data_IF_738115247935
#
_entry.id   IF_738115247935
#
_cell.length_a   1.000
_cell.length_b   1.000
_cell.length_c   1.000
_cell.angle_alpha   90.00
_cell.angle_beta   90.00
_cell.angle_gamma   90.00
#
_symmetry.space_group_name_H-M   'P 1'
#
loop_
_entity.id
_entity.type
_entity.pdbx_description
1 polymer ?
#
# COMPACT_ATOMS: atom_id res chain seq x y z
N UNK A 1 -19.19 -14.03 -1.45
CA UNK A 1 -18.19 -13.90 -0.73
C UNK A 1 -17.48 -15.44 -0.26
N UNK A 2 -16.01 -15.32 0.11
CA UNK A 2 -15.90 -16.68 0.51
C UNK A 2 -14.53 -15.80 1.70
N UNK A 3 -14.66 -17.04 3.02
CA UNK A 3 -14.13 -16.53 4.01
C UNK A 3 -13.38 -18.13 4.48
N UNK A 4 -11.88 -18.22 4.89
CA UNK A 4 -11.65 -19.37 5.52
C UNK A 4 -10.38 -19.07 6.68
N UNK A 5 -10.28 -20.52 7.22
CA UNK A 5 -9.11 -20.99 7.93
C UNK A 5 -8.17 -21.66 7.77
N UNK A 6 -7.16 -21.75 7.67
CA UNK A 6 -6.07 -22.76 7.64
C UNK A 6 -5.05 -22.65 8.55
N UNK A 7 -4.67 -24.33 9.31
CA UNK A 7 -3.88 -24.71 9.61
C UNK A 7 -2.51 -25.30 9.26
N UNK A 8 -1.69 -25.13 8.69
CA UNK A 8 -0.47 -25.81 8.42
C UNK A 8 0.37 -26.33 9.40
N UNK A 9 0.38 -28.02 9.73
CA UNK A 9 1.18 -28.60 10.69
C UNK A 9 2.59 -28.90 10.61
N UNK A 10 3.30 -28.43 8.87
CA UNK A 10 4.52 -28.53 8.56
C UNK A 10 5.12 -27.63 8.90
N UNK A 11 4.31 -26.15 9.24
CA UNK A 11 5.06 -25.01 9.28
C UNK A 11 4.61 -24.40 10.91
N UNK A 12 3.82 -24.74 11.17
CA UNK A 12 2.91 -24.12 12.59
C UNK A 12 1.72 -22.96 12.08
N UNK A 13 1.76 -22.58 10.79
CA UNK A 13 1.32 -21.43 10.66
C UNK A 13 -0.60 -21.65 10.82
N UNK A 14 -1.05 -20.46 11.37
CA UNK A 14 -2.56 -20.64 11.12
C UNK A 14 -3.04 -19.15 9.87
N UNK A 15 -3.44 -19.29 9.68
CA UNK A 15 -4.21 -18.41 8.65
C UNK A 15 -5.61 -18.19 8.44
N UNK A 16 -6.42 -16.93 8.59
CA UNK A 16 -7.53 -16.64 8.29
C UNK A 16 -7.66 -16.02 7.29
N UNK A 17 -8.54 -15.74 6.33
CA UNK A 17 -8.56 -14.23 5.30
C UNK A 17 -10.66 -14.47 4.95
N UNK A 18 -11.01 -13.62 4.26
CA UNK A 18 -11.98 -13.38 3.69
C UNK A 18 -11.55 -12.33 1.99
N UNK A 19 -12.85 -13.09 1.39
CA UNK A 19 -12.20 -12.11 -0.36
C UNK A 19 -13.88 -11.80 -0.91
N UNK A 20 -14.21 -10.80 -1.18
CA UNK A 20 -15.61 -10.47 -1.58
C UNK A 20 -15.22 -10.51 -3.31
N UNK A 21 -15.84 -10.69 -3.82
CA UNK A 21 -16.02 -10.33 -5.25
C UNK A 21 -17.22 -9.98 -5.86
N UNK A 22 -17.07 -9.06 -7.02
CA UNK A 22 -18.44 -8.50 -8.23
C UNK A 22 -18.23 -8.14 -9.26
N UNK A 23 -18.75 -7.42 -10.16
CA UNK A 23 -18.78 -7.30 -11.52
C UNK A 23 -18.18 -6.46 -11.40
N UNK A 24 -17.80 -5.35 -10.50
CA UNK A 24 -16.82 -4.41 -10.72
C UNK A 24 -15.30 -4.44 -9.59
N UNK A 25 -15.09 -5.97 -9.69
CA UNK A 25 -14.10 -5.70 -8.96
C UNK A 25 -14.07 -6.98 -7.80
N UNK A 26 -12.77 -6.80 -6.99
CA UNK A 26 -12.16 -8.13 -5.79
C UNK A 26 -11.77 -7.66 -4.45
N UNK A 27 -12.14 -7.91 -3.51
CA UNK A 27 -11.25 -7.21 -2.44
C UNK A 27 -10.96 -8.45 -1.49
N UNK A 28 -9.60 -8.00 -0.98
CA UNK A 28 -9.77 -9.66 -0.07
C UNK A 28 -8.83 -9.30 1.49
N UNK A 29 -8.85 -9.90 2.16
CA UNK A 29 -7.73 -9.29 3.50
C UNK A 29 -7.84 -10.94 3.94
N UNK A 30 -6.27 -10.72 4.75
CA UNK A 30 -6.04 -12.26 4.99
C UNK A 30 -5.00 -11.67 6.52
N UNK A 31 -4.78 -12.98 7.27
CA UNK A 31 -4.05 -12.61 8.19
C UNK A 31 -3.21 -14.35 8.66
N UNK A 32 -1.73 -14.02 9.19
CA UNK A 32 -1.18 -15.34 9.37
C UNK A 32 -0.40 -14.60 10.91
N UNK A 33 -0.33 -16.06 11.31
CA UNK A 33 -0.10 -16.75 12.64
C UNK A 33 1.43 -17.35 12.96
N UNK A 34 2.54 -17.02 13.39
CA UNK A 34 3.05 -18.51 13.57
C UNK A 34 3.45 -18.68 15.12
N UNK A 35 3.29 -19.39 15.98
CA UNK A 35 3.21 -19.34 17.51
C UNK A 35 5.21 -19.81 17.63
N UNK A 36 5.61 -20.69 16.63
CA UNK A 36 6.70 -21.21 16.91
C UNK A 36 7.95 -19.80 16.48
N UNK A 37 7.56 -19.03 15.94
CA UNK A 37 8.51 -17.63 14.95
C UNK A 37 7.77 -16.31 16.00
N UNK A 38 6.83 -16.49 16.51
CA UNK A 38 5.90 -14.97 16.69
C UNK A 38 6.01 -14.51 15.83
N UNK A 39 5.91 -14.29 14.55
CA UNK A 39 5.51 -13.84 13.10
C UNK A 39 4.30 -13.28 13.15
N UNK A 40 3.81 -12.37 13.02
CA UNK A 40 2.32 -12.23 12.46
C UNK A 40 2.75 -11.30 10.82
N UNK A 41 1.67 -11.83 10.49
CA UNK A 41 1.26 -11.26 9.06
C UNK A 41 -0.68 -10.84 8.94
N UNK A 42 -0.51 -9.45 8.03
CA UNK A 42 -1.74 -8.94 7.53
C UNK A 42 -1.54 -8.87 6.00
N UNK A 43 -2.42 -9.14 5.37
CA UNK A 43 -2.86 -8.80 3.99
C UNK A 43 -3.93 -8.13 3.98
N UNK A 44 -4.26 -7.16 2.78
CA UNK A 44 -4.68 -6.17 1.77
C UNK A 44 -4.89 -6.32 0.37
N UNK A 45 -5.63 -6.46 -0.26
CA UNK A 45 -5.72 -6.84 -1.43
C UNK A 45 -6.81 -6.60 -2.52
N UNK A 46 -6.88 -6.13 -3.33
CA UNK A 46 -8.27 -5.42 -4.02
C UNK A 46 -7.65 -4.97 -5.84
N UNK A 47 -8.82 -5.49 -6.62
CA UNK A 47 -8.27 -5.30 -7.78
C UNK A 47 -9.77 -4.70 -8.39
N UNK A 48 -10.04 -4.00 -9.59
CA UNK A 48 -11.15 -3.26 -10.22
C UNK A 48 -10.38 -3.29 -11.74
N UNK A 49 -11.21 -2.54 -12.64
CA UNK A 49 -11.50 -2.56 -13.70
C UNK A 49 -10.21 -1.42 -14.45
N UNK A 50 -9.51 -1.10 -13.36
CA UNK A 50 -8.63 0.24 -13.29
C UNK A 50 -7.50 -0.46 -13.06
N UNK A 51 -6.99 -1.23 -12.09
CA UNK A 51 -5.88 -1.41 -11.55
C UNK A 51 -6.43 -2.82 -10.40
N UNK A 52 -4.81 -3.24 -10.09
CA UNK A 52 -4.84 -4.13 -8.55
C UNK A 52 -4.34 -2.68 -7.64
N UNK A 53 -4.54 -3.30 -6.32
CA UNK A 53 -3.69 -3.08 -5.13
C UNK A 53 -3.95 -3.84 -4.00
N UNK A 54 -2.30 -3.41 -3.14
CA UNK A 54 -2.46 -4.25 -2.34
C UNK A 54 -1.32 -4.06 -1.05
N UNK A 55 -1.55 -4.06 0.19
CA UNK A 55 -0.55 -4.37 1.00
C UNK A 55 -0.68 -5.43 2.00
N UNK A 56 0.79 -5.89 2.32
CA UNK A 56 1.04 -6.58 3.20
C UNK A 56 2.24 -5.93 4.58
N UNK A 57 1.72 -6.49 5.81
CA UNK A 57 2.66 -6.01 6.95
C UNK A 57 2.78 -7.65 7.47
N UNK A 58 4.19 -7.05 7.88
CA UNK A 58 4.57 -8.78 8.63
C UNK A 58 5.39 -8.08 10.21
N UNK A 59 5.11 -8.64 11.10
CA UNK A 59 6.18 -8.49 12.14
C UNK A 59 6.35 -9.49 12.81
N UNK A 60 7.99 -9.47 13.49
CA UNK A 60 8.39 -10.24 14.29
C UNK A 60 9.24 -9.73 15.27
N UNK A 61 8.66 -9.88 16.63
CA UNK A 61 9.58 -8.99 17.44
C UNK A 61 9.34 -7.51 16.89
N UNK A 62 10.65 -6.91 17.20
CA UNK A 62 10.78 -5.94 17.06
C UNK A 62 11.10 -5.58 15.41
N UNK A 63 11.13 -6.16 14.77
CA UNK A 63 11.32 -6.58 13.10
C UNK A 63 10.09 -6.31 12.59
N UNK A 64 10.14 -5.16 11.42
CA UNK A 64 8.78 -5.27 11.10
C UNK A 64 9.39 -4.88 8.96
N UNK A 65 8.01 -5.31 8.61
CA UNK A 65 8.33 -4.88 6.90
C UNK A 65 6.76 -4.50 6.65
N UNK A 66 6.74 -3.15 5.54
CA UNK A 66 5.09 -3.10 5.12
C UNK A 66 5.55 -2.77 3.73
N UNK A 67 4.62 -3.99 2.80
CA UNK A 67 4.84 -3.50 1.66
C UNK A 67 3.43 -3.42 1.10
N UNK A 68 3.52 -2.01 -0.10
CA UNK A 68 2.27 -1.73 -0.56
C UNK A 68 2.73 -1.66 -2.52
N UNK A 69 1.33 -1.99 -3.25
CA UNK A 69 2.12 -2.17 -4.38
C UNK A 69 0.74 -1.68 -5.16
N UNK A 70 1.17 -1.39 -5.77
CA UNK A 70 -0.25 -0.26 -6.98
C UNK A 70 -0.06 -0.84 -8.47
N UNK A 71 -1.06 -1.70 -9.15
CA UNK A 71 -0.73 -1.75 -10.58
C UNK A 71 -1.86 -0.88 -11.55
N UNK A 72 -1.46 -0.22 -12.64
CA UNK A 72 -2.35 0.05 -13.36
C UNK A 72 -2.61 -0.85 -14.70
N UNK A 73 -3.98 -1.34 -14.94
CA UNK A 73 -4.05 -1.72 -15.70
C UNK A 73 -4.04 -1.35 -17.18
N UNK A 74 -4.29 -0.69 -17.30
CA UNK A 74 -4.05 -0.02 -18.88
C UNK A 74 -2.86 0.30 -19.57
N UNK A 75 -1.65 0.40 -18.30
CA UNK A 75 -0.35 0.32 -18.26
C UNK A 75 0.38 -0.25 -18.24
N UNK A 76 0.06 -1.63 -17.30
CA UNK A 76 0.66 -2.04 -16.45
C UNK A 76 1.57 -1.91 -15.85
N UNK A 77 1.70 -0.72 -15.87
CA UNK A 77 2.65 -0.18 -14.64
C UNK A 77 2.58 -0.79 -13.02
N UNK A 78 3.85 -1.06 -12.35
CA UNK A 78 3.77 -2.31 -11.50
C UNK A 78 4.19 -0.81 -10.32
N UNK A 79 3.72 0.08 -9.34
CA UNK A 79 4.51 0.53 -8.20
C UNK A 79 4.53 0.15 -6.89
N UNK A 80 5.76 -0.46 -6.60
CA UNK A 80 5.73 -0.98 -5.05
C UNK A 80 6.34 -0.34 -4.11
N UNK A 81 6.31 -0.12 -3.07
CA UNK A 81 6.51 0.63 -1.78
C UNK A 81 6.70 -0.24 -0.40
N UNK A 82 8.19 -0.78 0.07
CA UNK A 82 8.38 -1.26 1.22
C UNK A 82 8.64 -0.27 2.18
N UNK A 83 8.68 -0.83 3.28
CA UNK A 83 9.04 0.21 4.56
C UNK A 83 9.58 -1.13 5.40
N UNK A 84 10.44 -0.96 6.12
CA UNK A 84 11.15 -1.75 7.15
C UNK A 84 11.35 -1.26 8.36
N UNK A 85 12.10 -1.46 9.17
CA UNK A 85 12.49 -1.04 10.74
C UNK A 85 14.02 0.13 10.40
N UNK A 86 14.45 -0.99 9.00
CA UNK A 86 15.69 -0.68 9.20
C UNK A 86 15.61 0.30 7.51
N UNK A 87 14.54 0.32 6.90
CA UNK A 87 14.95 1.43 6.08
C UNK A 87 13.40 1.51 4.73
N UNK A 88 13.74 1.99 3.84
CA UNK A 88 12.66 1.84 2.98
C UNK A 88 12.97 1.72 1.37
N UNK A 89 12.02 1.45 1.05
CA UNK A 89 12.15 0.85 -1.14
C UNK A 89 11.20 1.17 -1.26
N UNK A 90 11.49 1.85 -2.76
CA UNK A 90 10.45 1.92 -3.70
C UNK A 90 11.25 1.60 -5.25
N UNK A 91 10.14 0.62 -5.69
CA UNK A 91 10.06 0.11 -6.74
C UNK A 91 9.54 0.61 -7.91
N UNK A 92 9.76 0.95 -9.38
CA UNK A 92 8.60 0.40 -10.40
C UNK A 92 9.09 -0.32 -11.82
N UNK A 93 7.81 -0.96 -12.08
CA UNK A 93 7.94 -1.85 -13.36
C UNK A 93 7.46 -1.27 -14.64
N UNK A 94 7.81 -1.34 -15.50
CA UNK A 94 7.02 -0.31 -16.69
C UNK A 94 6.76 -1.09 -17.91
N UNK A 95 6.49 -2.25 -18.61
CA UNK A 95 6.14 -2.65 -19.16
C UNK A 95 7.05 -2.53 -20.76
N UNK A 96 8.07 -2.69 -21.15
CA UNK A 96 8.90 -2.35 -22.57
C UNK A 96 9.48 -1.38 -21.90
N UNK A 97 9.76 -0.85 -21.09
CA UNK A 97 10.39 0.47 -20.91
C UNK A 97 11.66 0.09 -19.56
N UNK A 98 11.33 -1.27 -18.86
CA UNK A 98 12.24 -1.50 -17.65
C UNK A 98 11.56 -1.21 -16.22
N UNK A 99 12.91 -1.27 -15.71
CA UNK A 99 12.20 -1.04 -14.31
C UNK A 99 13.55 -0.22 -13.38
N UNK A 100 12.96 0.20 -12.28
CA UNK A 100 14.12 1.01 -11.66
C UNK A 100 13.41 0.32 -9.60
N UNK A 101 14.74 0.95 -9.18
CA UNK A 101 14.47 0.75 -7.77
C UNK A 101 15.31 2.17 -7.46
N UNK A 102 14.30 2.46 -5.82
CA UNK A 102 15.48 3.61 -4.69
C UNK A 102 15.45 2.70 -3.43
N UNK A 103 16.27 2.91 -2.62
CA UNK A 103 16.25 2.41 -1.40
C UNK A 103 17.15 3.41 -0.74
N UNK A 104 16.57 3.32 0.64
CA UNK A 104 17.49 3.80 1.72
C UNK A 104 17.57 3.18 3.04
N UNK A 105 18.84 3.09 3.26
CA UNK A 105 18.91 2.10 4.49
C UNK A 105 18.84 2.97 5.76
N UNK A 106 19.00 2.35 6.91
CA UNK A 106 18.84 3.31 7.99
C UNK A 106 19.97 3.87 8.88
N UNK A 107 21.39 4.01 7.52
CA UNK A 107 22.28 4.18 7.84
C UNK A 107 23.01 5.94 6.85
N UNK A 108 21.25 5.89 6.43
CA UNK A 108 21.10 6.61 5.36
C UNK A 108 21.89 6.72 3.78
N UNK A 109 22.37 5.97 3.79
CA UNK A 109 23.03 5.32 2.18
C UNK A 109 21.59 5.33 1.49
N UNK A 110 21.96 5.67 0.48
CA UNK A 110 20.43 5.67 -1.08
C UNK A 110 21.20 4.44 -1.66
N UNK A 111 20.44 4.36 -2.71
CA UNK A 111 20.75 3.12 -3.62
C UNK A 111 19.73 3.02 -4.78
N UNK A 112 19.95 3.32 -6.31
CA UNK A 112 19.47 3.11 -7.03
C UNK A 112 19.60 2.27 -8.10
N UNK A 113 18.81 1.70 -8.50
CA UNK A 113 18.83 0.66 -9.76
C UNK A 113 18.02 1.19 -10.86
N UNK A 114 18.80 0.95 -12.50
CA UNK A 114 17.41 1.27 -13.49
C UNK A 114 18.90 0.23 -14.45
N UNK A 115 17.93 -0.30 -15.20
CA UNK A 115 18.17 -1.00 -16.56
C UNK A 115 19.31 -2.01 -16.17
N UNK A 116 19.87 -2.29 -15.16
CA UNK A 116 20.98 -3.52 -14.82
C UNK A 116 21.77 -2.69 -14.23
N UNK A 117 22.11 -1.39 -13.90
CA UNK A 117 23.40 -0.91 -13.17
C UNK A 117 22.59 -0.44 -11.75
N UNK A 118 23.61 -1.10 -10.88
CA UNK A 118 23.09 -0.34 -9.50
C UNK A 118 23.74 0.54 -9.16
N UNK A 119 23.84 1.72 -8.53
CA UNK A 119 24.39 2.88 -8.00
C UNK A 119 24.09 2.93 -6.27
N UNK A 120 25.28 3.31 -5.54
CA UNK A 120 24.99 3.98 -4.41
C UNK A 120 24.87 5.34 -4.08
N UNK A 121 24.57 6.08 -2.94
CA UNK A 121 25.23 7.30 -2.88
C UNK A 121 26.02 7.22 -1.19
N UNK A 122 27.16 7.06 -0.90
CA UNK A 122 27.14 7.50 0.43
C UNK A 122 28.06 9.12 0.51
N UNK A 123 27.97 10.08 1.67
CA UNK A 123 27.87 11.22 1.14
C UNK A 123 27.53 11.83 0.00
N UNK A 124 28.11 12.45 -0.31
CA UNK A 124 28.25 13.46 -1.40
C UNK A 124 28.59 12.45 -3.06
N UNK A 125 29.53 11.31 -2.85
CA UNK A 125 30.05 10.57 -3.84
C UNK A 125 28.92 9.40 -4.63
N UNK A 126 28.87 9.27 -6.04
CA UNK A 126 28.29 8.15 -6.49
C UNK A 126 28.66 6.90 -6.67
N UNK A 127 28.82 5.82 -6.24
CA UNK A 127 29.19 4.96 -7.13
C UNK A 127 28.64 4.21 -7.52
N UNK A 128 29.13 3.18 -9.15
CA UNK A 128 28.39 1.97 -9.77
C UNK A 128 28.84 0.87 -8.89
N UNK A 129 28.49 -0.29 -9.02
CA UNK A 129 28.58 -1.35 -9.00
C UNK A 129 29.12 -1.79 -10.40
N UNK A 130 30.06 -2.76 -10.36
CA UNK A 130 30.15 -3.17 -11.85
C UNK A 130 30.96 -4.36 -11.77
N UNK A 131 30.16 -5.83 -11.82
CA UNK A 131 31.11 -6.73 -11.79
C UNK A 131 31.28 -7.54 -10.27
N UNK A 132 31.13 -7.13 -9.21
CA UNK A 132 31.09 -7.27 -7.46
C UNK A 132 32.57 -6.14 -7.04
N UNK A 133 32.38 -4.83 -7.30
CA UNK A 133 33.14 -3.83 -7.09
C UNK A 133 32.39 -2.43 -7.21
N UNK A 134 32.52 -1.42 -6.10
CA UNK A 134 32.14 -0.20 -5.89
C UNK A 134 32.98 0.64 -7.14
N UNK A 135 32.82 1.49 -8.01
CA UNK A 135 33.76 2.38 -8.31
C UNK A 135 33.06 3.31 -8.31
N UNK A 136 33.70 4.43 -8.01
CA UNK A 136 33.44 5.47 -7.91
C UNK A 136 33.49 6.33 -10.04
N UNK A 137 31.96 6.54 -9.60
CA UNK A 137 31.33 7.41 -11.25
C UNK A 137 31.40 8.90 -11.33
N UNK A 138 32.35 9.28 -12.19
CA UNK A 138 31.80 10.73 -12.25
C UNK A 138 30.35 10.94 -12.23
N UNK A 139 30.10 12.07 -12.00
CA UNK A 139 28.05 12.43 -11.39
C UNK A 139 27.91 11.80 -12.47
N UNK A 140 26.38 10.88 -12.46
CA UNK A 140 25.50 10.39 -13.51
C UNK A 140 25.66 11.83 -14.72
N UNK A 141 25.79 11.67 -15.55
CA UNK A 141 25.59 12.57 -17.04
C UNK A 141 23.84 13.70 -16.71
N UNK A 142 24.19 14.72 -16.66
CA UNK A 142 22.88 15.70 -15.68
C UNK A 142 21.26 15.04 -16.95
N UNK A 143 21.22 14.06 -17.66
CA UNK A 143 20.21 13.40 -17.84
C UNK A 143 19.45 12.43 -16.81
N UNK A 144 20.38 11.65 -16.45
CA UNK A 144 20.47 10.57 -15.04
C UNK A 144 20.47 11.59 -13.78
N UNK A 145 20.38 12.31 -13.97
CA UNK A 145 20.91 13.15 -12.50
C UNK A 145 19.29 14.17 -12.01
N UNK A 146 18.81 14.43 -13.77
CA UNK A 146 17.70 15.37 -13.35
C UNK A 146 16.42 14.13 -13.57
N UNK A 147 16.61 13.28 -14.13
CA UNK A 147 15.84 12.33 -14.00
C UNK A 147 15.38 11.32 -12.26
N UNK A 148 16.56 11.34 -11.69
CA UNK A 148 16.47 10.25 -10.52
C UNK A 148 15.58 12.17 -9.66
N UNK A 149 16.06 12.98 -10.05
CA UNK A 149 15.43 14.08 -8.79
C UNK A 149 14.24 14.14 -9.10
N UNK A 150 13.91 14.19 -10.79
CA UNK A 150 12.50 13.71 -11.27
C UNK A 150 11.40 13.09 -10.78
N UNK A 151 12.01 11.87 -10.72
CA UNK A 151 11.46 10.87 -9.84
C UNK A 151 11.45 11.14 -8.38
N UNK A 152 12.36 11.25 -7.46
CA UNK A 152 12.57 11.73 -6.14
C UNK A 152 11.13 12.54 -5.96
N UNK A 153 11.16 13.80 -6.80
CA UNK A 153 10.50 14.25 -6.30
C UNK A 153 8.89 14.26 -7.07
N UNK A 154 8.49 13.22 -7.39
CA UNK A 154 7.16 12.88 -8.37
C UNK A 154 6.78 11.60 -7.23
N UNK A 155 7.71 10.84 -6.03
CA UNK A 155 7.90 10.27 -5.11
C UNK A 155 7.49 11.14 -3.88
N UNK A 156 7.64 12.01 -3.29
CA UNK A 156 7.81 12.73 -2.61
C UNK A 156 6.50 13.47 -2.91
N UNK A 157 5.79 13.80 -3.81
CA UNK A 157 4.52 13.60 -3.85
C UNK A 157 3.26 12.88 -4.39
N UNK A 158 3.77 11.50 -4.38
CA UNK A 158 3.33 10.32 -4.32
C UNK A 158 2.60 9.90 -3.24
N UNK A 159 3.95 10.31 -2.03
CA UNK A 159 3.63 9.64 -0.90
C UNK A 159 2.66 11.04 -0.07
N UNK A 160 2.93 12.01 -0.21
CA UNK A 160 1.72 13.50 0.45
C UNK A 160 0.50 12.88 -0.24
N UNK A 161 0.03 12.36 -1.22
CA UNK A 161 -1.22 12.15 -1.96
C UNK A 161 -1.90 10.61 -1.47
N UNK A 162 -0.46 9.93 -1.31
CA UNK A 162 -1.04 8.71 -0.60
C UNK A 162 -1.49 8.94 1.33
N UNK A 163 -0.81 9.79 1.81
CA UNK A 163 -1.16 10.06 3.41
C UNK A 163 -2.69 11.27 3.36
N UNK A 164 -2.36 12.11 2.24
CA UNK A 164 -3.83 12.79 2.29
C UNK A 164 -5.26 12.06 2.15
N UNK A 165 -5.48 11.03 1.21
CA UNK A 165 -6.01 9.74 1.14
C UNK A 165 -6.24 8.89 2.14
N UNK A 166 -5.42 8.72 2.76
CA UNK A 166 -5.88 7.58 3.82
C UNK A 166 -5.94 8.36 5.29
N UNK A 167 -5.94 9.69 5.13
CA UNK A 167 -6.26 11.35 6.27
C UNK A 167 -7.60 11.37 5.70
N UNK A 168 -8.13 11.72 4.55
CA UNK A 168 -9.40 11.71 3.92
C UNK A 168 -10.02 10.33 4.48
N UNK A 169 -9.89 9.27 4.03
CA UNK A 169 -10.62 8.08 4.55
C UNK A 169 -10.89 7.76 5.93
N UNK A 170 -9.70 8.14 6.35
CA UNK A 170 -10.22 7.90 8.56
C UNK A 170 -10.79 9.07 8.65
N UNK A 171 -10.88 10.34 8.02
CA UNK A 171 -11.71 11.35 8.07
C UNK A 171 -13.32 10.74 8.01
N UNK A 172 -13.26 10.39 6.59
CA UNK A 172 -15.04 9.90 6.52
C UNK A 172 -15.29 8.32 6.90
N UNK A 173 -14.83 8.03 7.86
CA UNK A 173 -15.12 6.99 8.65
C UNK A 173 -15.26 7.18 9.58
N UNK A 174 -14.54 8.12 10.38
CA UNK A 174 -15.11 8.66 11.89
C UNK A 174 -16.32 9.46 11.78
N UNK A 175 -16.96 10.03 10.89
CA UNK A 175 -17.90 10.35 10.14
C UNK A 175 -19.42 9.46 10.36
N UNK A 176 -18.93 8.10 9.82
CA UNK A 176 -20.28 7.18 9.73
C UNK A 176 -21.14 6.33 10.97
N UNK A 177 -19.61 6.58 12.20
CA UNK A 177 -20.78 6.27 13.30
C UNK A 177 -20.78 7.36 14.14
N UNK A 178 -20.94 8.42 13.92
CA UNK A 178 -22.19 9.51 14.85
C UNK A 178 -23.44 9.66 14.18
N UNK A 179 -23.62 9.14 13.02
CA UNK A 179 -25.11 9.16 12.86
C UNK A 179 -26.04 7.62 12.67
N UNK A 180 -25.48 6.66 13.83
CA UNK A 180 -26.34 5.40 14.00
C UNK A 180 -27.45 5.26 15.31
N UNK A 181 -27.47 6.83 16.05
CA UNK A 181 -28.42 6.96 17.12
C UNK A 181 -28.80 8.08 17.43
N UNK A 182 -29.90 7.74 16.69
CA UNK A 182 -31.03 8.83 17.17
C UNK A 182 -32.53 8.47 16.26
N UNK A 183 -33.15 7.96 15.91
CA UNK A 183 -34.43 7.87 15.58
C UNK A 183 -35.03 6.70 16.53
N UNK A 184 -35.50 7.41 17.86
CA UNK A 184 -36.45 6.94 18.42
C UNK A 184 -38.01 6.96 17.54
N UNK A 185 -38.41 6.20 17.06
CA UNK A 185 -40.01 6.35 16.81
C UNK A 185 -40.47 5.94 17.90
N UNK A 186 -41.26 7.30 18.26
CA UNK A 186 -42.15 7.29 18.85
C UNK A 186 -43.45 7.57 18.34
N UNK A 187 -44.28 6.65 18.68
CA UNK A 187 -45.92 6.53 18.21
C UNK A 187 -46.93 7.09 18.87
N UNK A 188 -47.60 7.66 18.68
CA UNK A 188 -48.61 8.10 19.30
C UNK A 188 -49.41 8.51 18.02
N UNK A 189 -51.32 7.98 18.65
CA UNK A 189 -51.96 8.08 18.55
C UNK A 189 -52.61 9.02 18.58
N UNK A 190 -53.95 9.23 17.60
CA UNK A 190 -55.09 9.06 18.12
C UNK A 190 -55.97 10.75 17.63
N UNK A 191 -56.91 11.08 17.19
CA UNK A 191 -57.31 12.21 16.87
C UNK A 191 -58.60 12.06 16.05
N UNK A 192 -59.47 11.52 15.86
CA UNK A 192 -60.89 11.90 15.49
C UNK A 192 -61.24 13.11 14.93
N UNK A 193 -62.10 13.96 14.25
CA UNK A 193 -63.35 14.64 13.33
C UNK A 193 -62.76 15.43 12.59
N UNK A 194 -63.92 15.34 11.46
CA UNK A 194 -65.07 15.56 11.34
C UNK A 194 -65.76 16.73 10.73
N UNK A 195 -66.07 16.50 9.61
CA UNK A 195 -67.31 17.47 9.48
C UNK A 195 -67.30 18.71 8.21
N UNK A 196 -68.60 18.31 7.06
CA UNK A 196 -68.69 19.58 6.70
C UNK A 196 -68.36 19.94 5.28
N UNK A 197 -68.88 19.58 4.08
CA UNK A 197 -69.70 19.50 3.29
C UNK A 197 -70.24 21.40 2.76
N UNK A 198 -69.99 21.11 1.24
CA UNK A 198 -71.03 22.37 0.71
C UNK A 198 -69.98 23.17 -0.16
N UNK A 199 -70.19 23.37 -1.19
CA UNK A 199 -70.97 23.48 -2.61
C UNK A 199 -70.23 23.44 -3.91
#
# INVERSE_FOLDING_TARGET
>A
MGAGARYNPRTGNYSRGAVAWGPYGAAGVGSAYNPRTGAVGTTRQGSNVYGSWGSTAVQRGDDWAVTSRATNRATGNTTRVTRTDEGAAVSRNQPGAGGGFVAKGDEGNVYAGRDGNVYRKEGDTWQKHDGGDWSNTDRPTPNTTSQLEKDRTSRAQGAEKTRDYSDAKRAGSSGATTRSSGSSYRGGGGGRGGGGRRR
#
